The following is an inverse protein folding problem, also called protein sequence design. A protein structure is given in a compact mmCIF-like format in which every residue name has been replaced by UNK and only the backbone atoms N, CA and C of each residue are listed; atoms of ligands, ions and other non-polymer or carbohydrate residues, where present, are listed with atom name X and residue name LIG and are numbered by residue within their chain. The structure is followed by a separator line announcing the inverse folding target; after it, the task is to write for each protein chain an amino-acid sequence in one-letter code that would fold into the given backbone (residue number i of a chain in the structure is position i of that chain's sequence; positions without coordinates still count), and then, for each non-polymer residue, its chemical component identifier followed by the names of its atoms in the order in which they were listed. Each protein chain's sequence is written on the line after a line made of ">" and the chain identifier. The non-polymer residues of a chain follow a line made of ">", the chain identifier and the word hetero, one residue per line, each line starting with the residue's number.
data_IF_405014060699
#
_entry.id   IF_405014060699
#
_cell.length_a   1.000
_cell.length_b   1.000
_cell.length_c   1.000
_cell.angle_alpha   90.00
_cell.angle_beta   90.00
_cell.angle_gamma   90.00
#
_symmetry.space_group_name_H-M   'P 1'
#
loop_
_entity.id
_entity.type
_entity.pdbx_description
1 polymer ?
#
# COMPACT_ATOMS: atom_id res chain seq x y z
N UNK A 1 14.44 6.35 25.36
CA UNK A 1 13.14 7.63 25.25
C UNK A 1 12.38 7.42 23.47
N UNK A 2 11.67 7.22 23.45
CA UNK A 2 10.98 7.47 22.22
C UNK A 2 11.40 9.18 22.02
N UNK A 3 11.10 9.55 20.69
CA UNK A 3 11.25 10.96 20.41
C UNK A 3 9.54 11.17 20.29
N UNK A 4 9.01 11.83 21.14
CA UNK A 4 7.44 12.02 21.09
C UNK A 4 7.48 12.77 19.58
N UNK A 5 6.97 12.55 19.07
CA UNK A 5 6.47 13.38 17.70
C UNK A 5 6.40 14.63 18.06
N UNK A 6 6.59 16.04 17.41
CA UNK A 6 5.87 17.08 18.19
C UNK A 6 4.29 17.25 17.35
N UNK A 7 3.52 17.91 17.91
CA UNK A 7 1.82 17.72 17.73
C UNK A 7 2.12 18.82 16.04
N UNK A 8 3.15 19.52 15.37
CA UNK A 8 2.69 19.73 14.32
C UNK A 8 3.81 18.83 13.19
N UNK A 9 4.59 17.69 13.99
CA UNK A 9 4.93 17.16 12.65
C UNK A 9 3.86 15.74 12.90
N UNK A 10 2.93 15.27 13.61
CA UNK A 10 2.03 14.32 14.15
C UNK A 10 0.57 14.76 13.40
N UNK A 11 0.42 16.58 12.68
CA UNK A 11 -0.59 17.13 12.34
C UNK A 11 -0.06 17.02 10.39
N UNK A 12 1.20 17.33 10.27
CA UNK A 12 1.98 16.78 9.16
C UNK A 12 1.46 15.03 8.44
N UNK A 13 1.94 14.43 9.09
CA UNK A 13 1.77 12.91 8.91
C UNK A 13 0.67 12.86 9.27
N UNK A 14 -0.45 13.20 9.73
CA UNK A 14 -2.17 13.11 9.62
C UNK A 14 -2.53 13.23 8.35
N UNK A 15 -2.36 14.61 7.99
CA UNK A 15 -2.80 14.56 6.33
C UNK A 15 -2.17 14.63 5.28
N UNK A 16 -0.87 13.65 5.55
CA UNK A 16 -0.35 12.86 4.50
C UNK A 16 -0.90 11.58 4.29
N UNK A 17 -1.08 10.94 5.55
CA UNK A 17 -1.93 10.22 5.94
C UNK A 17 -3.52 9.86 4.87
N UNK A 18 -4.09 11.24 5.36
CA UNK A 18 -5.53 11.42 4.76
C UNK A 18 -5.63 11.55 3.06
N UNK A 19 -4.28 12.13 2.69
CA UNK A 19 -4.20 12.46 1.05
C UNK A 19 -3.78 10.88 0.74
N UNK A 20 -3.20 9.97 1.37
CA UNK A 20 -2.84 9.01 0.65
C UNK A 20 -4.04 8.03 0.33
N UNK A 21 -4.73 7.95 1.53
CA UNK A 21 -5.68 7.27 2.40
C UNK A 21 -6.98 7.45 0.83
N UNK A 22 -7.06 8.61 0.15
CA UNK A 22 -7.86 9.18 -0.30
C UNK A 22 -7.44 9.09 -1.44
N UNK A 23 -6.15 9.14 -2.13
CA UNK A 23 -5.59 8.95 -3.80
C UNK A 23 -5.96 7.25 -3.96
N UNK A 24 -5.54 6.69 -2.94
CA UNK A 24 -5.88 4.91 -2.72
C UNK A 24 -6.79 4.53 -2.86
N UNK A 25 -8.18 4.53 -2.46
CA UNK A 25 -9.51 4.67 -2.25
C UNK A 25 -9.73 5.03 -3.51
N UNK A 26 -9.59 6.00 -4.28
CA UNK A 26 -9.89 6.64 -5.59
C UNK A 26 -8.94 5.57 -6.62
N UNK A 27 -8.34 5.14 -6.57
CA UNK A 27 -7.29 4.64 -7.19
C UNK A 27 -7.79 2.76 -7.69
N UNK A 28 -8.36 2.44 -6.14
CA UNK A 28 -9.05 1.18 -6.11
C UNK A 28 -10.15 1.26 -7.00
N UNK A 29 -11.35 2.55 -6.86
CA UNK A 29 -11.88 2.24 -7.49
C UNK A 29 -12.54 2.47 -8.47
N UNK A 30 -11.37 3.18 -9.54
CA UNK A 30 -11.26 3.45 -10.78
C UNK A 30 -10.89 2.07 -11.54
N UNK A 31 -10.09 1.77 -10.68
CA UNK A 31 -9.26 0.02 -11.17
C UNK A 31 -10.48 -1.13 -11.30
N UNK A 32 -11.28 -1.28 -10.74
CA UNK A 32 -12.31 -1.88 -10.05
C UNK A 32 -13.50 -1.53 -10.94
N UNK A 33 -13.58 -0.25 -11.62
CA UNK A 33 -14.65 -0.36 -12.75
C UNK A 33 -13.70 -0.58 -14.46
N UNK A 34 -12.72 -0.52 -14.19
CA UNK A 34 -11.75 -1.19 -15.03
C UNK A 34 -11.70 -2.87 -15.61
N UNK A 35 -11.61 -3.20 -14.25
CA UNK A 35 -11.79 -4.63 -14.20
C UNK A 35 -13.17 -4.93 -14.63
N UNK A 36 -14.05 -4.50 -14.40
CA UNK A 36 -15.50 -4.90 -14.23
C UNK A 36 -16.32 -4.15 -15.41
N UNK A 37 -15.47 -3.98 -16.91
CA UNK A 37 -16.02 -3.26 -17.69
C UNK A 37 -15.86 -5.02 -19.13
N UNK A 38 -16.90 -5.48 -19.30
CA UNK A 38 -16.34 -6.68 -20.46
C UNK A 38 -15.39 -6.61 -21.44
N UNK A 39 -14.78 -7.46 -21.84
CA UNK A 39 -13.79 -7.23 -23.10
C UNK A 39 -14.31 -6.52 -24.87
N UNK A 40 -15.56 -7.20 -24.45
CA UNK A 40 -16.84 -7.28 -25.96
C UNK A 40 -17.30 -5.11 -25.83
N UNK A 41 -17.68 -4.81 -24.60
CA UNK A 41 -18.12 -3.51 -24.61
C UNK A 41 -16.74 -2.37 -25.27
N UNK A 42 -15.83 -2.39 -25.77
CA UNK A 42 -15.04 -1.42 -26.10
C UNK A 42 -15.07 -1.01 -27.41
N UNK A 43 -16.60 -1.27 -28.33
CA UNK A 43 -17.10 -0.85 -29.31
C UNK A 43 -16.51 -1.25 -30.75
N UNK A 44 -15.84 -2.59 -31.34
CA UNK A 44 -14.82 -3.24 -31.72
C UNK A 44 -15.86 -4.43 -32.38
N UNK A 45 -16.67 -4.43 -33.63
CA UNK A 45 -17.29 -5.53 -34.07
C UNK A 45 -16.47 -6.70 -34.63
N UNK A 46 -15.20 -6.71 -34.57
CA UNK A 46 -14.01 -7.71 -34.68
C UNK A 46 -14.08 -8.70 -33.72
N UNK A 47 -13.76 -10.34 -34.16
CA UNK A 47 -13.12 -11.16 -33.85
C UNK A 47 -11.83 -10.95 -33.03
N UNK A 48 -11.48 -11.19 -31.88
CA UNK A 48 -10.52 -10.52 -31.17
C UNK A 48 -9.15 -12.07 -31.65
N UNK A 49 -7.87 -11.34 -32.35
CA UNK A 49 -7.20 -12.29 -32.65
C UNK A 49 -6.66 -12.51 -31.32
N UNK A 50 -5.96 -13.83 -31.46
CA UNK A 50 -4.75 -14.41 -29.99
C UNK A 50 -4.43 -13.72 -29.32
N UNK A 51 -3.37 -12.75 -30.41
CA UNK A 51 -2.72 -11.65 -29.23
C UNK A 51 -3.41 -10.85 -28.81
N UNK A 52 -4.61 -10.67 -29.68
CA UNK A 52 -5.58 -9.14 -28.70
C UNK A 52 -5.73 -9.87 -27.16
N UNK A 53 -6.59 -11.23 -27.41
CA UNK A 53 -6.91 -12.05 -26.17
C UNK A 53 -5.87 -12.07 -25.29
N UNK A 54 -4.54 -12.41 -25.46
CA UNK A 54 -3.18 -12.25 -24.64
C UNK A 54 -2.98 -11.40 -24.08
N UNK A 55 -2.92 -9.98 -24.80
CA UNK A 55 -2.81 -8.84 -24.64
C UNK A 55 -3.78 -8.31 -23.54
N UNK A 56 -5.03 -8.83 -23.14
CA UNK A 56 -6.09 -8.58 -22.59
C UNK A 56 -5.76 -9.38 -21.09
N UNK A 57 -5.48 -10.56 -21.18
CA UNK A 57 -5.40 -10.79 -20.47
C UNK A 57 -3.85 -10.68 -19.45
N UNK A 58 -2.85 -10.40 -19.90
CA UNK A 58 -1.90 -9.86 -19.62
C UNK A 58 -2.28 -8.83 -18.87
N UNK A 59 -3.06 -7.62 -19.59
CA UNK A 59 -3.45 -6.28 -19.55
C UNK A 59 -4.18 -6.50 -17.34
N UNK A 60 -5.32 -7.46 -18.02
CA UNK A 60 -6.00 -7.75 -16.44
C UNK A 60 -5.19 -8.31 -15.10
N UNK A 61 -4.14 -8.93 -15.59
CA UNK A 61 -3.11 -9.30 -14.79
C UNK A 61 -2.53 -8.84 -13.84
N UNK A 62 -1.93 -7.74 -14.73
CA UNK A 62 -1.24 -6.40 -14.41
C UNK A 62 -2.03 -5.44 -13.57
N UNK A 63 -3.40 -5.37 -13.66
CA UNK A 63 -4.41 -4.47 -12.94
C UNK A 63 -4.87 -5.31 -11.43
N UNK A 64 -4.97 -6.30 -11.82
CA UNK A 64 -5.00 -7.32 -10.41
C UNK A 64 -3.84 -7.28 -9.73
N UNK A 65 -2.74 -7.58 -10.22
CA UNK A 65 -1.55 -6.76 -9.07
C UNK A 65 -1.65 -5.90 -8.72
N UNK A 66 -1.52 -4.39 -9.49
CA UNK A 66 -1.67 -3.27 -9.29
C UNK A 66 -2.84 -2.99 -7.77
N UNK A 67 -3.92 -3.68 -8.35
CA UNK A 67 -4.88 -3.41 -7.10
C UNK A 67 -4.48 -4.10 -5.69
N UNK A 68 -3.84 -5.37 -6.00
CA UNK A 68 -3.38 -5.86 -4.63
C UNK A 68 -2.68 -5.24 -3.81
N UNK A 69 -1.29 -4.60 -4.70
CA UNK A 69 -0.34 -3.78 -3.79
C UNK A 69 -1.07 -2.41 -3.20
N UNK A 70 -2.20 -1.61 -4.01
CA UNK A 70 -2.71 -0.78 -3.44
C UNK A 70 -3.73 -0.51 -2.61
N UNK A 71 -3.91 -2.00 -2.45
CA UNK A 71 -5.05 -2.36 -1.07
C UNK A 71 -4.29 -2.81 0.02
N UNK A 72 -3.23 -3.51 -0.34
CA UNK A 72 -1.64 -3.49 0.91
C UNK A 72 -1.52 -1.87 1.57
N UNK A 73 -1.11 -1.39 0.67
CA UNK A 73 -0.79 0.14 1.01
C UNK A 73 -2.22 0.72 2.07
N UNK A 74 -3.49 0.33 1.55
CA UNK A 74 -4.46 1.28 1.93
C UNK A 74 -4.91 0.54 3.67
N UNK A 75 -4.73 -0.87 3.63
CA UNK A 75 -4.37 -1.24 4.60
C UNK A 75 -3.56 -0.83 5.66
N UNK A 76 -2.29 -0.47 5.27
CA UNK A 76 -1.19 0.43 6.23
C UNK A 76 -1.71 1.51 6.54
N UNK A 77 -2.00 1.90 5.56
CA UNK A 77 -2.35 3.67 6.23
C UNK A 77 -3.54 3.34 6.75
N UNK A 78 -4.63 2.63 6.63
CA UNK A 78 -6.00 2.97 7.80
C UNK A 78 -5.68 2.56 9.45
N UNK A 79 -4.45 0.99 8.90
CA UNK A 79 -3.81 1.07 10.11
C UNK A 79 -2.59 2.06 11.25
N UNK A 80 -2.07 2.83 10.72
CA UNK A 80 -1.01 4.11 10.98
C UNK A 80 -2.48 4.93 11.15
N UNK A 81 -3.45 5.19 10.78
CA UNK A 81 -4.78 6.36 11.25
C UNK A 81 -4.85 5.51 12.50
N UNK A 82 -5.27 4.08 12.79
CA UNK A 82 -5.46 3.90 14.37
C UNK A 82 -4.42 4.08 15.09
N UNK A 83 -3.34 3.67 14.91
CA UNK A 83 -2.07 3.69 15.75
C UNK A 83 -1.99 5.30 16.48
N UNK A 84 -2.12 6.12 15.26
CA UNK A 84 -2.24 7.82 15.65
C UNK A 84 -3.64 8.21 16.46
N UNK A 85 -4.23 7.63 16.38
CA UNK A 85 -6.03 7.64 17.48
C UNK A 85 -5.25 6.94 18.72
N UNK A 86 -5.07 5.67 19.07
CA UNK A 86 -4.61 5.04 19.48
C UNK A 86 -3.15 5.35 20.90
N UNK A 87 -2.83 6.72 20.15
CA UNK A 87 -1.33 6.83 20.74
C UNK A 87 -0.22 6.11 20.63
N UNK A 88 -0.18 4.90 19.68
CA UNK A 88 1.03 4.23 19.44
C UNK A 88 1.83 4.48 18.61
N UNK A 89 0.92 5.72 17.03
CA UNK A 89 2.10 6.05 15.98
C UNK A 89 3.50 7.11 16.31
N UNK A 90 4.21 6.20 15.37
CA UNK A 90 5.84 6.11 15.40
C UNK A 90 6.48 5.17 16.22
N UNK A 91 5.81 4.11 16.76
CA UNK A 91 6.84 3.34 17.31
C UNK A 91 6.29 1.90 16.79
N UNK A 92 7.68 1.06 16.36
CA UNK A 92 7.81 -0.21 15.59
C UNK A 92 6.92 -1.08 16.04
N UNK A 93 5.70 -1.79 15.22
CA UNK A 93 5.08 -2.64 15.99
C UNK A 93 5.53 -4.24 16.29
N UNK A 94 6.72 -4.38 16.01
CA UNK A 94 7.45 -5.49 16.48
C UNK A 94 8.60 -5.36 17.68
N UNK A 95 9.68 -4.29 17.46
CA UNK A 95 10.42 -4.05 18.94
C UNK A 95 9.75 -3.51 19.83
N UNK A 96 8.79 -2.37 19.83
CA UNK A 96 8.15 -1.07 20.11
C UNK A 96 9.12 0.23 20.62
N UNK A 97 10.27 0.08 19.58
CA UNK A 97 11.15 1.19 19.41
C UNK A 97 10.76 2.27 18.40
N UNK A 98 11.13 4.00 18.63
CA UNK A 98 11.12 4.87 17.76
C UNK A 98 11.44 4.38 16.89
N UNK A 99 9.88 5.07 15.70
CA UNK A 99 10.67 4.66 14.26
C UNK A 99 11.25 6.50 13.58
N UNK A 100 12.38 6.08 13.07
CA UNK A 100 12.89 7.51 12.47
C UNK A 100 11.94 8.41 12.12
N UNK A 101 12.19 9.58 12.43
CA UNK A 101 11.23 10.72 11.72
C UNK A 101 11.74 11.14 9.98
N UNK A 102 12.70 10.57 10.01
CA UNK A 102 13.09 10.52 8.70
C UNK A 102 12.48 9.32 7.72
N UNK A 103 12.18 8.29 8.54
CA UNK A 103 11.65 7.06 7.88
C UNK A 103 10.07 7.52 7.32
N UNK A 104 9.12 8.42 8.55
CA UNK A 104 8.10 8.11 9.00
C UNK A 104 7.43 9.82 7.90
N UNK A 105 8.87 10.80 7.92
CA UNK A 105 8.75 11.77 6.07
C UNK A 105 8.34 10.99 4.84
N UNK A 106 9.26 9.97 5.04
CA UNK A 106 9.24 9.47 3.31
C UNK A 106 8.14 8.70 3.48
N UNK A 107 7.84 7.96 4.17
CA UNK A 107 6.17 6.98 4.55
C UNK A 107 5.74 6.94 5.65
N UNK A 108 4.72 7.63 5.97
CA UNK A 108 3.68 7.62 6.94
C UNK A 108 3.46 6.73 7.81
N UNK A 109 3.04 5.70 6.61
CA UNK A 109 2.31 4.50 6.99
C UNK A 109 3.08 3.55 7.26
N UNK A 110 4.19 3.77 7.82
CA UNK A 110 5.53 2.59 8.35
C UNK A 110 5.21 2.05 9.32
N UNK A 111 5.20 1.36 9.57
CA UNK A 111 4.82 0.01 11.37
C UNK A 111 5.85 -0.57 11.64
N UNK A 112 7.41 -0.52 10.95
CA UNK A 112 8.04 -0.89 11.76
C UNK A 112 9.25 0.08 11.72
N UNK A 113 10.31 -0.14 11.62
CA UNK A 113 11.64 0.49 11.86
C UNK A 113 12.50 -0.60 10.39
N UNK A 114 13.42 0.03 10.13
CA UNK A 114 14.54 -0.53 9.28
C UNK A 114 14.50 -2.17 9.16
N UNK A 115 15.55 -1.91 10.56
CA UNK A 115 15.95 -3.31 10.80
C UNK A 115 14.50 -4.54 11.07
N UNK A 116 13.65 -4.62 11.70
CA UNK A 116 12.01 -5.33 11.93
C UNK A 116 11.73 -5.36 10.75
N UNK A 117 11.41 -4.06 9.60
CA UNK A 117 10.97 -4.56 8.11
C UNK A 117 12.14 -5.42 7.58
N UNK A 118 13.28 -5.27 7.37
CA UNK A 118 14.38 -5.84 6.48
C UNK A 118 14.61 -7.51 6.86
N UNK A 119 13.93 -7.80 8.31
CA UNK A 119 13.70 -9.01 8.72
C UNK A 119 12.45 -9.76 8.24
N UNK A 120 11.46 -8.59 8.06
CA UNK A 120 10.00 -9.16 7.69
C UNK A 120 10.57 -9.52 6.03
N UNK A 121 11.17 -9.02 5.48
CA UNK A 121 11.31 -8.78 3.83
C UNK A 121 12.45 -9.98 3.46
N UNK A 122 13.20 -10.61 4.18
CA UNK A 122 14.23 -11.43 4.27
C UNK A 122 13.20 -12.81 3.39
N UNK A 123 13.71 -13.44 2.68
CA UNK A 123 13.33 -14.55 2.09
C UNK A 123 13.62 -16.07 2.90
N UNK A 124 12.59 -16.97 3.27
CA UNK A 124 12.60 -17.68 4.49
C UNK A 124 13.62 -18.09 4.30
N UNK A 125 14.93 -18.22 5.10
CA UNK A 125 16.12 -19.44 5.11
C UNK A 125 16.27 -20.74 4.70
N UNK A 126 17.03 -21.08 3.45
CA UNK A 126 16.79 -22.18 3.49
C UNK A 126 16.33 -23.65 4.36
N UNK A 127 15.92 -24.26 4.85
CA UNK A 127 16.07 -24.95 5.53
C UNK A 127 17.75 -25.94 5.14
N UNK A 128 18.12 -25.29 6.55
CA UNK A 128 19.41 -26.16 6.31
C UNK A 128 18.87 -27.72 7.52
N UNK A 129 19.99 -28.80 6.22
CA UNK A 129 19.70 -30.08 6.55
C UNK A 129 20.17 -30.57 7.73
#
# INVERSE_FOLDING_TARGET
>A
MSARLSQETLRLLRQQLERSRADLQAATLAQARELATPPGERGEDTTPSLLDVASDVSYRENLIERELVETNELTEVESAQRRMASGTFGLCVDCGGAIPIERLMVRPSASRDIACARRLERPASPIRP
#
